data_IF_350218016224
#
_entry.id   IF_350218016224
#
_cell.length_a   1.000
_cell.length_b   1.000
_cell.length_c   1.000
_cell.angle_alpha   90.00
_cell.angle_beta   90.00
_cell.angle_gamma   90.00
#
_symmetry.space_group_name_H-M   'P 1'
#
loop_
_entity.id
_entity.type
_entity.pdbx_description
1 polymer ?
#
# COMPACT_ATOMS: atom_id res chain seq x y z
N UNK A 1 -15.00 -2.09 -15.75
CA UNK A 1 -13.70 -3.02 -15.74
C UNK A 1 -12.61 -1.41 -16.18
N UNK A 2 -12.10 -0.45 -15.76
CA UNK A 2 -11.71 0.39 -15.93
C UNK A 2 -10.02 -0.47 -16.25
N UNK A 3 -8.90 0.28 -16.64
CA UNK A 3 -7.93 -0.41 -17.30
C UNK A 3 -7.02 -0.33 -16.02
N UNK A 4 -7.05 0.49 -14.69
CA UNK A 4 -6.28 -0.28 -13.30
C UNK A 4 -6.96 -1.05 -13.02
N UNK A 5 -8.16 -1.50 -12.74
CA UNK A 5 -8.47 -2.76 -11.85
C UNK A 5 -8.05 -4.26 -12.64
N UNK A 6 -8.01 -4.41 -13.50
CA UNK A 6 -7.08 -5.27 -14.28
C UNK A 6 -5.72 -5.30 -13.96
N UNK A 7 -5.41 -4.20 -13.92
CA UNK A 7 -3.33 -4.27 -13.68
C UNK A 7 -3.30 -4.44 -12.05
N UNK A 8 -3.78 -4.28 -10.78
CA UNK A 8 -3.74 -3.86 -9.67
C UNK A 8 -4.10 -5.47 -9.52
N UNK A 9 -5.20 -6.34 -9.90
CA UNK A 9 -5.63 -7.98 -9.74
C UNK A 9 -4.07 -8.54 -10.46
N UNK A 10 -3.33 -7.55 -10.89
CA UNK A 10 -1.87 -8.86 -11.87
C UNK A 10 -0.63 -8.56 -10.85
N UNK A 11 -1.14 -7.42 -10.50
CA UNK A 11 0.03 -7.12 -9.55
C UNK A 11 0.08 -7.87 -7.91
N UNK A 12 1.17 -8.54 -7.32
CA UNK A 12 1.20 -9.56 -6.10
C UNK A 12 0.99 -8.47 -5.10
N UNK A 13 0.92 -9.05 -4.23
CA UNK A 13 0.14 -8.29 -2.76
C UNK A 13 1.76 -8.01 -1.96
N UNK A 14 2.75 -8.65 -2.25
CA UNK A 14 3.99 -8.87 -1.98
C UNK A 14 4.85 -9.58 -2.92
N UNK A 15 6.20 -9.09 -2.86
CA UNK A 15 6.77 -9.48 -3.76
C UNK A 15 8.37 -10.05 -3.08
N UNK A 16 7.77 -11.64 -3.49
CA UNK A 16 8.90 -12.55 -3.04
C UNK A 16 10.29 -12.64 -3.09
N UNK A 17 10.46 -12.08 -4.52
CA UNK A 17 11.69 -12.12 -5.09
C UNK A 17 12.98 -10.75 -3.84
N UNK A 18 11.67 -9.75 -3.76
CA UNK A 18 12.00 -8.89 -2.82
C UNK A 18 12.55 -8.75 -1.20
N UNK A 19 11.50 -10.07 -0.63
CA UNK A 19 11.62 -10.27 0.01
C UNK A 19 12.77 -11.29 0.48
N UNK A 20 13.13 -12.13 -1.07
CA UNK A 20 14.37 -12.78 -0.32
C UNK A 20 15.66 -12.09 -0.65
N UNK A 21 15.67 -10.57 -1.56
CA UNK A 21 16.89 -9.84 -1.28
C UNK A 21 17.02 -9.44 0.14
N UNK A 22 15.91 -8.84 0.64
CA UNK A 22 16.37 -7.86 1.58
C UNK A 22 16.18 -8.68 2.84
N UNK A 23 15.98 -10.25 3.09
CA UNK A 23 16.55 -11.29 3.70
C UNK A 23 17.80 -11.64 3.53
N UNK A 24 18.61 -11.75 2.51
CA UNK A 24 20.05 -12.02 1.88
C UNK A 24 20.89 -10.71 2.74
N UNK A 25 20.48 -9.75 2.27
CA UNK A 25 21.16 -8.06 2.90
C UNK A 25 20.97 -7.83 4.30
N UNK A 26 19.72 -7.98 5.32
CA UNK A 26 19.74 -7.59 6.75
C UNK A 26 19.58 -9.22 7.33
N UNK A 27 19.33 -10.25 7.12
CA UNK A 27 18.95 -11.50 7.46
C UNK A 27 17.94 -12.10 8.26
N UNK A 28 17.66 -12.90 8.46
CA UNK A 28 16.19 -13.15 8.87
C UNK A 28 15.35 -12.53 9.91
N UNK A 29 15.97 -12.24 10.90
CA UNK A 29 15.81 -11.53 12.01
C UNK A 29 15.13 -10.51 11.82
N UNK A 30 16.19 -9.65 11.23
CA UNK A 30 15.65 -8.01 11.05
C UNK A 30 14.69 -8.05 10.34
N UNK A 31 14.75 -9.06 8.90
CA UNK A 31 13.99 -8.99 8.49
C UNK A 31 12.28 -9.27 9.00
N UNK A 32 12.57 -10.05 9.96
CA UNK A 32 10.56 -10.42 10.89
C UNK A 32 10.60 -9.18 11.54
N UNK A 33 11.53 -8.53 12.20
CA UNK A 33 11.64 -7.19 12.76
C UNK A 33 10.82 -6.19 11.80
N UNK A 34 11.21 -5.67 10.98
CA UNK A 34 10.81 -4.85 10.06
C UNK A 34 9.27 -5.06 9.12
N UNK A 35 9.25 -6.15 9.49
CA UNK A 35 7.75 -7.05 8.89
C UNK A 35 7.19 -6.48 9.74
N UNK A 36 7.19 -6.79 11.14
CA UNK A 36 6.03 -6.33 12.44
C UNK A 36 6.21 -4.76 12.24
N UNK A 37 7.07 -4.37 11.74
CA UNK A 37 7.01 -3.16 12.14
C UNK A 37 6.18 -2.09 10.88
N UNK A 38 6.37 -2.91 9.86
CA UNK A 38 5.56 -2.58 8.43
C UNK A 38 3.89 -2.58 8.44
N UNK A 39 3.61 -4.03 9.29
CA UNK A 39 2.28 -4.35 9.51
C UNK A 39 2.01 -2.87 11.00
N UNK A 40 2.35 -2.82 11.54
CA UNK A 40 1.94 -1.68 12.86
C UNK A 40 1.66 0.00 11.81
N UNK A 41 2.75 0.01 11.83
CA UNK A 41 2.83 1.31 10.56
C UNK A 41 1.91 1.57 9.51
N UNK A 42 1.85 0.46 8.59
CA UNK A 42 0.55 0.06 7.71
C UNK A 42 -0.74 0.32 8.36
N UNK A 43 -1.16 -0.10 9.31
CA UNK A 43 -2.61 -0.34 9.79
C UNK A 43 -2.94 1.33 10.30
N UNK A 44 -1.67 1.89 11.13
CA UNK A 44 -1.79 3.37 11.45
C UNK A 44 -1.95 4.48 10.33
N UNK A 45 -1.25 4.35 9.21
CA UNK A 45 -1.58 4.84 8.25
C UNK A 45 -2.67 4.33 7.34
N UNK A 46 -2.88 3.22 7.80
CA UNK A 46 -4.05 2.87 7.02
C UNK A 46 -5.50 3.80 7.56
N UNK A 47 -5.55 3.60 8.63
CA UNK A 47 -6.82 4.23 9.54
C UNK A 47 -6.68 5.82 9.21
N UNK A 48 -5.25 6.64 9.24
CA UNK A 48 -5.18 8.23 9.17
C UNK A 48 -5.68 8.13 7.83
N UNK A 49 -5.55 7.32 6.80
CA UNK A 49 -5.98 7.76 5.14
C UNK A 49 -7.41 7.82 5.63
N UNK A 50 -7.85 6.87 5.66
CA UNK A 50 -9.38 6.45 5.69
C UNK A 50 -10.24 7.52 6.72
N UNK A 51 -9.63 8.15 7.37
CA UNK A 51 -10.36 9.15 8.34
C UNK A 51 -10.22 10.18 7.20
N UNK A 52 -8.87 10.97 6.25
CA UNK A 52 -8.93 11.96 5.50
C UNK A 52 -9.60 11.64 4.54
N UNK A 53 -10.12 10.36 3.53
CA UNK A 53 -10.98 10.17 2.97
C UNK A 53 -12.51 10.64 3.52
N UNK A 54 -12.72 10.29 4.34
CA UNK A 54 -13.93 10.57 5.30
C UNK A 54 -14.55 12.06 5.45
N UNK A 55 -13.49 12.63 5.92
CA UNK A 55 -13.33 14.21 6.07
C UNK A 55 -13.33 14.90 4.60
N UNK A 56 -12.96 13.95 2.89
CA UNK A 56 -12.84 14.76 2.00
C UNK A 56 -11.36 15.67 1.82
N UNK A 57 -10.72 15.10 2.98
CA UNK A 57 -9.37 15.97 2.61
C UNK A 57 -8.57 15.50 1.75
N UNK A 58 -8.47 16.13 0.45
CA UNK A 58 -7.61 15.37 -0.36
C UNK A 58 -6.47 15.67 -0.23
N UNK A 59 -5.59 17.03 0.05
CA UNK A 59 -4.22 17.46 0.58
C UNK A 59 -3.84 16.22 2.01
N UNK A 60 -4.28 16.29 2.69
CA UNK A 60 -3.99 15.39 3.79
C UNK A 60 -3.82 13.76 3.20
N UNK A 61 -5.01 13.18 2.40
CA UNK A 61 -4.97 12.11 1.49
C UNK A 61 -3.57 11.87 0.74
N UNK A 62 -3.16 12.81 -0.24
CA UNK A 62 -2.19 13.09 -1.16
C UNK A 62 -0.67 12.59 -0.16
N UNK A 63 -1.06 13.16 1.04
CA UNK A 63 0.67 13.37 2.29
C UNK A 63 0.57 11.63 2.73
N UNK A 64 -0.76 11.15 3.23
CA UNK A 64 -0.29 9.62 3.44
C UNK A 64 -0.27 8.90 2.37
N UNK A 65 -0.59 8.97 1.07
CA UNK A 65 -0.26 8.30 0.23
C UNK A 65 1.25 8.03 0.02
N UNK A 66 1.85 10.05 -0.62
CA UNK A 66 3.28 9.91 -0.57
C UNK A 66 4.09 8.80 0.28
N UNK A 67 3.65 8.76 1.74
CA UNK A 67 4.88 7.78 2.27
C UNK A 67 4.15 6.80 2.44
N UNK A 68 2.81 6.05 2.01
CA UNK A 68 2.44 4.94 2.07
C UNK A 68 3.09 4.31 0.87
N UNK A 69 3.01 4.91 -0.46
CA UNK A 69 3.40 4.13 -1.23
C UNK A 69 5.13 3.66 -1.31
N UNK A 70 5.79 4.89 -0.59
CA UNK A 70 7.28 4.77 -0.42
C UNK A 70 7.37 3.30 0.13
N UNK A 71 6.89 2.75 1.60
CA UNK A 71 6.94 1.97 2.51
C UNK A 71 7.13 1.10 1.67
N UNK A 72 5.56 0.73 1.00
CA UNK A 72 4.83 -0.44 0.30
C UNK A 72 6.33 -0.90 -1.00
N UNK A 73 6.55 0.16 -1.54
CA UNK A 73 7.43 -0.30 -2.31
C UNK A 73 9.21 -0.50 -1.77
N UNK A 74 9.65 -0.59 -0.61
CA UNK A 74 10.37 -0.89 -0.32
C UNK A 74 10.49 -2.36 0.35
N UNK A 75 9.17 -2.67 0.56
CA UNK A 75 9.19 -4.20 1.58
C UNK A 75 8.14 -5.06 0.10
N UNK A 76 8.46 -4.34 -1.11
CA UNK A 76 7.79 -5.00 -2.25
C UNK A 76 6.43 -5.19 -2.29
N UNK A 77 5.18 -4.70 -1.64
CA UNK A 77 3.66 -4.78 -1.50
C UNK A 77 3.30 -3.67 -2.61
N UNK A 78 3.60 -4.16 -3.80
CA UNK A 78 3.35 -3.95 -5.31
C UNK A 78 1.91 -3.11 -5.79
N UNK A 79 1.08 -4.05 -5.72
CA UNK A 79 -0.10 -3.67 -5.35
C UNK A 79 -0.85 -2.52 -4.36
N UNK A 80 -0.43 -2.36 -3.42
CA UNK A 80 -0.54 -1.16 -2.51
C UNK A 80 0.28 -0.45 -2.85
N UNK A 81 1.53 -0.15 -3.68
CA UNK A 81 2.23 0.81 -4.01
C UNK A 81 1.36 1.66 -5.42
N UNK A 82 1.04 0.11 -6.13
CA UNK A 82 0.31 0.97 -7.28
C UNK A 82 -0.64 1.93 -7.52
N UNK A 83 -2.03 1.40 -6.67
CA UNK A 83 -3.19 1.72 -5.95
C UNK A 83 -2.86 3.37 -4.91
N UNK A 84 -1.89 3.43 -4.70
CA UNK A 84 -1.37 4.50 -3.72
C UNK A 84 -0.76 5.27 -4.65
N UNK A 85 -0.48 5.29 -5.53
CA UNK A 85 0.18 5.97 -6.59
C UNK A 85 -1.19 6.53 -7.58
N UNK A 86 -2.11 5.79 -8.04
CA UNK A 86 -3.20 6.46 -8.59
C UNK A 86 -4.41 7.35 -7.74
N UNK A 87 -3.99 6.92 -6.70
CA UNK A 87 -4.98 7.58 -5.24
C UNK A 87 -4.29 8.77 -5.14
N UNK A 88 -3.04 9.02 -4.69
CA UNK A 88 -2.26 10.27 -5.31
C UNK A 88 -2.35 11.12 -5.86
N UNK A 89 -2.52 10.92 -7.19
CA UNK A 89 -2.51 11.45 -8.63
C UNK A 89 -4.04 11.94 -8.89
N UNK A 90 -4.77 11.08 -8.15
CA UNK A 90 -6.25 11.46 -8.27
C UNK A 90 -6.44 12.26 -7.04
N UNK A 91 -6.25 12.41 -5.95
CA UNK A 91 -6.03 13.76 -4.96
C UNK A 91 -5.26 14.85 -5.04
N UNK A 92 -4.23 14.61 -5.99
CA UNK A 92 -3.15 15.87 -6.81
C UNK A 92 -3.57 16.46 -7.59
N UNK A 93 -4.10 15.36 -8.75
CA UNK A 93 -4.65 16.09 -10.07
C UNK A 93 -6.00 15.69 -9.88
N UNK A 94 -6.97 16.33 -10.81
CA UNK A 94 -8.06 15.89 -11.29
C UNK A 94 -8.34 14.90 -12.07
N UNK A 95 -7.97 13.53 -11.90
CA UNK A 95 -7.94 12.72 -12.76
C UNK A 95 -9.26 12.03 -12.66
N UNK A 96 -10.07 11.50 -13.57
CA UNK A 96 -11.14 11.57 -14.30
C UNK A 96 -11.42 9.90 -12.96
N UNK A 97 -10.57 9.15 -12.82
CA UNK A 97 -10.84 7.71 -11.96
C UNK A 97 -11.61 8.03 -10.72
N UNK A 98 -12.41 7.30 -10.36
CA UNK A 98 -13.67 7.39 -9.42
C UNK A 98 -12.81 7.21 -7.76
N UNK A 99 -12.43 8.30 -7.21
CA UNK A 99 -11.46 7.96 -5.98
C UNK A 99 -11.97 7.22 -4.72
N UNK A 100 -13.18 7.15 -4.53
CA UNK A 100 -14.08 6.27 -3.84
C UNK A 100 -13.67 4.61 -4.39
N UNK A 101 -13.75 4.22 -5.27
CA UNK A 101 -13.76 3.29 -6.15
C UNK A 101 -11.97 2.59 -5.65
N UNK A 102 -11.29 3.34 -5.98
CA UNK A 102 -9.20 3.38 -5.85
C UNK A 102 -9.12 3.19 -4.37
N UNK A 103 -10.08 3.83 -3.60
CA UNK A 103 -10.00 4.07 -1.87
C UNK A 103 -10.45 2.38 -1.46
N UNK A 104 -11.59 2.17 -1.65
CA UNK A 104 -11.90 0.70 -1.88
C UNK A 104 -11.00 -0.12 -2.15
N UNK A 105 -10.27 -0.24 -3.23
CA UNK A 105 -9.28 -1.23 -3.96
C UNK A 105 -8.06 -1.04 -2.76
N UNK A 106 -7.64 0.13 -2.94
CA UNK A 106 -6.27 0.03 -1.49
C UNK A 106 -6.76 -0.10 -0.59
N UNK A 107 -8.02 -0.56 0.26
CA UNK A 107 -8.08 -0.84 1.79
C UNK A 107 -8.24 -2.18 1.93
N UNK A 108 -8.71 -2.63 0.72
CA UNK A 108 -8.65 -4.24 0.20
C UNK A 108 -7.28 -4.77 0.13
N UNK A 109 -6.18 -4.01 -0.54
CA UNK A 109 -4.64 -4.19 -0.62
C UNK A 109 -4.28 -4.77 0.43
N UNK A 110 -4.08 -3.50 0.82
CA UNK A 110 -3.47 -3.27 2.33
C UNK A 110 -3.56 -4.16 3.23
N UNK A 111 -5.54 -4.80 3.48
CA UNK A 111 -5.61 -5.43 4.52
C UNK A 111 -5.09 -6.74 4.23
N UNK A 112 -5.32 -7.29 2.67
CA UNK A 112 -4.63 -8.60 1.83
C UNK A 112 -3.01 -8.66 2.16
N UNK A 113 -2.92 -7.64 1.87
CA UNK A 113 -1.16 -7.77 2.09
C UNK A 113 -0.33 -7.36 3.50
N UNK A 114 -1.02 -7.07 4.20
CA UNK A 114 -0.70 -6.94 6.03
C UNK A 114 -0.85 -8.33 6.57
N UNK A 115 -2.37 -9.41 5.58
CA UNK A 115 -2.42 -10.77 6.65
C UNK A 115 -1.30 -11.86 5.92
N UNK A 116 -0.74 -11.13 4.78
CA UNK A 116 0.24 -12.13 3.69
C UNK A 116 1.70 -11.85 4.18
N UNK A 117 1.57 -10.63 5.07
CA UNK A 117 2.74 -10.57 5.55
C UNK A 117 2.91 -11.47 7.42
N UNK A 118 2.21 -11.40 7.67
CA UNK A 118 1.39 -12.18 9.15
C UNK A 118 2.22 -13.68 8.89
N UNK A 119 2.23 -14.16 7.63
CA UNK A 119 2.21 -16.19 7.72
C UNK A 119 4.05 -15.93 7.25
N UNK A 120 4.37 -14.70 6.72
CA UNK A 120 5.92 -14.85 6.65
C UNK A 120 7.12 -14.70 8.25
N UNK A 121 6.10 -14.33 9.42
CA UNK A 121 6.67 -14.23 10.61
C UNK A 121 6.96 -15.42 11.30
#
# INVERSE_FOLDING_TARGET
MTDWQRLQQRLPLLDERRLEQLEGELGAEVLRRLLGLFIEDGRIQGEALAAAFAEQDLERMARHLHSLKSACGSYGALRCQYLGEKLEQCCRRRQREPLAELMFAWQAALADTLAQVRLHR
#
